data_IF_386095382391
#
_entry.id   IF_386095382391
#
_cell.length_a   1.000
_cell.length_b   1.000
_cell.length_c   1.000
_cell.angle_alpha   90.00
_cell.angle_beta   90.00
_cell.angle_gamma   90.00
#
_symmetry.space_group_name_H-M   'P 1'
#
loop_
_entity.id
_entity.type
_entity.pdbx_description
1 polymer ?
#
# COMPACT_ATOMS: atom_id res chain seq x y z
N UNK A 1 13.86 -13.01 -23.03
CA UNK A 1 13.02 -13.44 -21.48
C UNK A 1 11.93 -12.26 -22.05
N UNK A 2 11.18 -12.41 -21.88
CA UNK A 2 10.15 -11.13 -21.62
C UNK A 2 10.18 -10.24 -20.44
N UNK A 3 10.75 -8.97 -20.61
CA UNK A 3 10.53 -8.16 -19.43
C UNK A 3 9.13 -7.86 -19.51
N UNK A 4 8.41 -8.52 -18.94
CA UNK A 4 7.13 -7.56 -18.09
C UNK A 4 7.37 -6.17 -17.85
N UNK A 5 7.25 -5.35 -18.55
CA UNK A 5 7.32 -3.81 -17.99
C UNK A 5 6.14 -3.80 -16.90
N UNK A 6 5.90 -4.19 -15.78
CA UNK A 6 4.87 -3.55 -14.41
C UNK A 6 5.19 -1.77 -14.34
N UNK A 7 3.93 -1.37 -15.22
CA UNK A 7 3.71 0.23 -15.43
C UNK A 7 3.48 0.00 -13.32
N UNK A 8 4.38 0.18 -12.23
CA UNK A 8 4.65 0.91 -11.63
C UNK A 8 3.74 2.54 -11.17
N UNK A 9 2.28 2.20 -10.60
CA UNK A 9 2.08 3.79 -10.14
C UNK A 9 3.15 4.77 -9.43
N UNK A 10 3.12 5.34 -10.38
CA UNK A 10 4.69 6.91 -9.82
C UNK A 10 3.94 7.72 -8.70
N UNK A 11 2.50 7.20 -8.33
CA UNK A 11 1.49 7.99 -6.92
C UNK A 11 0.87 6.95 -6.20
N UNK A 12 1.04 7.38 -5.04
CA UNK A 12 0.82 6.88 -3.82
C UNK A 12 -0.03 5.89 -4.11
N UNK A 13 -1.07 5.31 -3.90
CA UNK A 13 -2.44 4.56 -4.15
C UNK A 13 -3.11 5.27 -3.17
N UNK A 14 -2.82 5.40 -1.64
CA UNK A 14 -3.74 6.40 -0.73
C UNK A 14 -4.06 7.23 -0.77
N UNK A 15 -2.95 8.17 -0.69
CA UNK A 15 -2.99 9.17 -1.05
C UNK A 15 -2.74 10.80 -2.10
N UNK A 16 -2.43 9.69 -3.31
CA UNK A 16 -1.99 10.31 -4.61
C UNK A 16 -0.94 11.01 -4.44
N UNK A 17 0.24 11.31 -3.92
CA UNK A 17 1.06 11.90 -3.31
C UNK A 17 2.12 10.91 -4.17
N UNK A 18 3.31 11.89 -5.07
CA UNK A 18 4.31 11.53 -5.98
C UNK A 18 5.14 11.01 -5.18
N UNK A 19 5.30 9.47 -5.66
CA UNK A 19 6.54 8.34 -4.91
C UNK A 19 7.82 8.86 -5.72
N UNK A 20 8.86 8.54 -4.77
CA UNK A 20 10.39 8.34 -5.47
C UNK A 20 10.47 6.64 -5.86
N UNK A 21 11.50 7.32 -6.64
CA UNK A 21 11.61 5.57 -7.23
C UNK A 21 12.18 4.79 -6.03
N UNK A 22 12.51 4.99 -4.93
CA UNK A 22 12.98 4.81 -3.56
C UNK A 22 11.93 3.84 -2.98
N UNK A 23 10.84 4.95 -3.01
CA UNK A 23 9.30 4.51 -2.11
C UNK A 23 8.53 3.28 -2.84
N UNK A 24 8.71 3.58 -3.96
CA UNK A 24 8.32 2.35 -4.97
C UNK A 24 8.47 1.01 -4.51
N UNK A 25 9.95 0.97 -4.99
CA UNK A 25 10.52 -0.40 -4.79
C UNK A 25 10.40 -0.86 -3.34
N UNK A 26 10.34 -0.47 -2.04
CA UNK A 26 9.68 -1.01 -0.87
C UNK A 26 8.20 -1.10 -0.33
N UNK A 27 7.64 -0.79 -1.10
CA UNK A 27 6.49 -0.39 -1.09
C UNK A 27 4.75 -0.43 -1.93
N UNK A 28 5.82 -1.39 -2.77
CA UNK A 28 4.98 -1.78 -3.79
C UNK A 28 4.01 -3.14 -3.59
N UNK A 29 2.81 -3.62 -3.91
CA UNK A 29 2.44 -4.67 -3.75
C UNK A 29 2.60 -5.75 -5.56
N UNK A 30 2.32 -6.66 -5.50
CA UNK A 30 2.29 -7.34 -6.23
C UNK A 30 1.37 -7.05 -7.76
N UNK A 31 0.30 -6.00 -7.31
CA UNK A 31 -0.76 -4.94 -8.57
C UNK A 31 0.41 -4.09 -9.15
N UNK A 32 1.60 -4.01 -8.53
CA UNK A 32 2.49 -2.67 -8.85
C UNK A 32 1.84 -1.53 -8.73
N UNK A 33 1.26 -1.71 -7.77
CA UNK A 33 0.63 -0.12 -6.84
C UNK A 33 1.44 -0.27 -5.70
N UNK A 34 1.74 0.93 -5.48
CA UNK A 34 2.76 1.42 -4.41
C UNK A 34 2.31 2.77 -3.05
N UNK A 35 2.50 2.63 -1.73
CA UNK A 35 2.22 3.42 -1.16
C UNK A 35 3.61 4.07 -0.71
N UNK A 36 3.34 5.61 0.10
CA UNK A 36 4.32 6.54 0.89
C UNK A 36 4.74 5.77 2.10
N UNK A 37 5.93 6.04 2.14
CA UNK A 37 6.34 5.74 4.09
C UNK A 37 5.56 6.53 4.89
N UNK A 38 4.85 7.36 4.87
CA UNK A 38 3.72 7.97 5.54
C UNK A 38 2.62 7.02 5.86
N UNK A 39 2.02 6.86 4.70
CA UNK A 39 0.65 6.01 4.40
C UNK A 39 0.64 4.73 5.10
N UNK A 40 2.38 4.15 4.33
CA UNK A 40 2.42 3.16 5.05
C UNK A 40 2.86 2.45 6.31
N UNK A 41 3.29 3.61 7.14
CA UNK A 41 3.29 3.45 8.70
C UNK A 41 2.10 3.24 9.16
N UNK A 42 1.55 4.64 8.76
CA UNK A 42 -0.13 4.79 9.18
C UNK A 42 -0.87 3.21 9.15
N UNK A 43 -0.90 2.69 7.96
CA UNK A 43 -1.44 1.38 8.14
C UNK A 43 -0.89 -0.11 9.01
N UNK A 44 0.58 0.32 9.48
CA UNK A 44 1.47 -0.42 10.17
C UNK A 44 0.79 -0.33 11.41
N UNK A 45 0.68 0.99 12.18
CA UNK A 45 0.00 1.75 13.20
C UNK A 45 -1.40 1.23 13.69
N UNK A 46 -2.20 1.20 12.55
CA UNK A 46 -3.71 0.67 12.42
C UNK A 46 -3.52 -0.83 12.63
N UNK A 47 -2.73 -1.83 11.97
CA UNK A 47 -2.62 -3.13 12.30
C UNK A 47 -1.98 -3.38 13.62
N UNK A 48 -1.03 -2.81 13.76
CA UNK A 48 -0.66 -2.93 15.60
C UNK A 48 -1.85 -2.94 16.30
N UNK A 49 -1.82 -1.89 16.16
CA UNK A 49 -3.74 -1.33 17.24
C UNK A 49 -4.71 -2.77 16.91
N UNK A 50 -4.75 -2.69 15.77
CA UNK A 50 -5.80 -4.36 15.56
C UNK A 50 -5.24 -5.67 16.40
N UNK A 51 -3.91 -5.92 16.45
CA UNK A 51 -3.44 -7.03 16.75
C UNK A 51 -3.36 -7.11 18.35
N UNK A 52 -3.37 -5.79 19.03
CA UNK A 52 -3.36 -5.56 20.40
C UNK A 52 -4.82 -5.44 20.97
N UNK A 53 -5.97 -5.45 20.08
CA UNK A 53 -7.33 -5.30 20.34
C UNK A 53 -7.89 -3.98 20.86
N UNK A 54 -6.89 -3.00 20.57
CA UNK A 54 -7.57 -1.74 20.20
C UNK A 54 -8.22 -1.51 19.34
N UNK A 55 -8.68 -1.53 18.49
CA UNK A 55 -9.29 -1.47 17.45
C UNK A 55 -10.34 -3.21 16.76
N UNK A 56 -11.28 -2.95 16.46
CA UNK A 56 -11.63 -4.18 16.11
C UNK A 56 -11.57 -4.20 14.76
N UNK A 57 -11.65 -3.37 13.84
CA UNK A 57 -11.91 -3.26 12.62
C UNK A 57 -10.63 -3.20 11.87
N UNK A 58 -9.84 -4.49 11.13
CA UNK A 58 -8.42 -4.64 10.18
C UNK A 58 -8.66 -3.43 9.29
N UNK A 59 -7.67 -2.83 9.24
CA UNK A 59 -7.77 -1.81 8.14
C UNK A 59 -7.07 -1.83 7.03
N UNK A 60 -8.09 -1.71 5.84
CA UNK A 60 -8.22 -1.71 4.67
C UNK A 60 -7.16 -1.00 3.92
N UNK A 61 -6.42 -2.13 2.73
CA UNK A 61 -4.93 -1.36 2.27
C UNK A 61 -5.87 -1.16 0.79
N UNK A 62 -7.30 -0.47 1.00
CA UNK A 62 -7.57 -0.49 -0.16
C UNK A 62 -8.14 -1.56 -1.55
N UNK A 63 -6.96 -2.73 -1.52
CA UNK A 63 -7.16 -3.37 -2.30
C UNK A 63 -8.84 -4.33 -2.23
N UNK A 64 -9.12 -4.65 -1.08
CA UNK A 64 -10.75 -5.33 -0.63
C UNK A 64 -11.77 -5.09 -1.45
N UNK A 65 -11.62 -4.28 -2.08
CA UNK A 65 -12.99 -3.38 -2.54
C UNK A 65 -13.26 -4.25 -3.73
N UNK A 66 -13.00 -5.35 -4.33
CA UNK A 66 -13.93 -6.59 -4.77
C UNK A 66 -14.88 -6.79 -4.41
N UNK A 67 -15.68 -6.02 -4.69
CA UNK A 67 -17.18 -6.35 -4.81
C UNK A 67 -17.33 -7.80 -5.66
N UNK A 68 -17.97 -8.72 -4.97
CA UNK A 68 -18.67 -10.09 -5.52
C UNK A 68 -19.40 -9.39 -6.43
#
# INVERSE_FOLDING_TARGET
MSANRINIALNCRRCGAPLTIAEMHFFADVDGKASCDGCERKWMEEVEACRNGERDDFPTDGLTETKQ
#
